data_IF_368697592753
#
_entry.id   IF_368697592753
#
_cell.length_a   1.000
_cell.length_b   1.000
_cell.length_c   1.000
_cell.angle_alpha   90.00
_cell.angle_beta   90.00
_cell.angle_gamma   90.00
#
_symmetry.space_group_name_H-M   'P 1'
#
loop_
_entity.id
_entity.type
_entity.pdbx_description
1 polymer ?
#
# COMPACT_ATOMS: atom_id res chain seq x y z
N UNK A 1 29.23 43.71 -32.66
CA UNK A 1 28.55 44.63 -32.13
C UNK A 1 28.77 44.60 -30.76
N UNK A 2 29.08 45.51 -30.11
CA UNK A 2 29.15 45.57 -28.58
C UNK A 2 27.79 46.65 -28.37
N UNK A 3 27.46 46.01 -26.87
CA UNK A 3 26.15 47.14 -26.50
C UNK A 3 26.50 47.20 -24.90
N UNK A 4 26.12 48.89 -24.97
CA UNK A 4 26.53 49.32 -23.71
C UNK A 4 26.21 49.11 -22.54
N UNK A 5 27.73 49.08 -21.21
CA UNK A 5 28.03 48.58 -20.02
C UNK A 5 26.95 49.46 -19.32
N UNK A 6 26.30 50.25 -19.39
CA UNK A 6 24.97 50.91 -18.48
C UNK A 6 23.85 50.06 -18.90
N UNK A 7 23.57 49.26 -19.99
CA UNK A 7 22.45 48.62 -20.12
C UNK A 7 22.69 46.95 -19.22
N UNK A 8 23.47 46.81 -18.73
CA UNK A 8 23.62 45.42 -18.06
C UNK A 8 23.28 45.11 -17.00
N UNK A 9 23.37 46.48 -15.68
CA UNK A 9 22.93 45.53 -14.58
C UNK A 9 21.55 46.13 -14.47
N UNK A 10 20.47 47.25 -14.71
CA UNK A 10 18.94 46.86 -14.97
C UNK A 10 18.65 46.00 -15.57
N UNK A 11 19.11 45.13 -16.81
CA UNK A 11 18.36 44.34 -17.53
C UNK A 11 18.71 42.98 -16.85
N UNK A 12 20.24 42.84 -15.90
CA UNK A 12 20.19 41.73 -15.01
C UNK A 12 19.43 41.72 -13.66
N UNK A 13 19.17 42.82 -13.34
CA UNK A 13 18.10 43.08 -12.63
C UNK A 13 16.60 42.07 -12.90
N UNK A 14 16.42 43.19 -13.97
CA UNK A 14 14.99 42.50 -14.56
C UNK A 14 14.71 41.24 -14.90
N UNK A 15 15.84 40.99 -15.78
CA UNK A 15 16.15 39.26 -15.70
C UNK A 15 15.92 38.39 -14.94
N UNK A 16 16.19 38.42 -13.50
CA UNK A 16 16.92 37.60 -12.28
C UNK A 16 15.25 37.77 -11.95
N UNK A 17 14.24 39.09 -11.68
CA UNK A 17 13.04 39.12 -11.15
C UNK A 17 12.51 38.36 -11.93
N UNK A 18 12.42 38.39 -13.39
CA UNK A 18 11.44 37.24 -13.86
C UNK A 18 11.63 35.91 -13.97
N UNK A 19 12.75 35.54 -13.66
CA UNK A 19 13.11 34.28 -13.69
C UNK A 19 12.46 33.76 -12.18
N UNK A 20 12.81 34.57 -11.05
CA UNK A 20 12.78 34.24 -9.73
C UNK A 20 11.20 34.16 -9.60
N UNK A 21 10.23 35.22 -10.42
CA UNK A 21 8.98 34.92 -10.84
C UNK A 21 8.25 33.99 -11.02
N UNK A 22 8.73 33.72 -12.27
CA UNK A 22 8.08 32.17 -13.16
C UNK A 22 8.47 31.00 -12.32
N UNK A 23 9.65 31.24 -11.54
CA UNK A 23 9.48 29.74 -10.55
C UNK A 23 9.04 29.75 -8.99
N UNK A 24 8.62 30.86 -8.17
CA UNK A 24 7.47 31.01 -7.63
C UNK A 24 6.04 31.44 -7.84
N UNK A 25 5.93 31.41 -9.09
CA UNK A 25 4.61 31.04 -10.13
C UNK A 25 4.43 29.24 -9.86
N UNK A 26 5.21 28.67 -10.45
CA UNK A 26 5.41 27.75 -10.95
C UNK A 26 5.12 26.55 -9.54
N UNK A 27 5.55 27.33 -8.63
CA UNK A 27 5.55 26.50 -7.27
C UNK A 27 4.45 26.37 -6.58
N UNK A 28 3.87 27.96 -6.44
CA UNK A 28 1.95 27.99 -6.16
C UNK A 28 1.33 27.51 -7.22
N UNK A 29 1.50 27.04 -8.41
CA UNK A 29 0.61 26.43 -8.81
C UNK A 29 0.81 24.99 -9.22
N UNK A 30 2.18 24.37 -8.58
CA UNK A 30 2.28 23.06 -8.30
C UNK A 30 1.50 22.63 -6.90
N UNK A 31 1.68 23.18 -5.90
CA UNK A 31 1.39 22.78 -4.37
C UNK A 31 -0.06 23.39 -4.25
N UNK A 32 -0.72 23.80 -5.66
CA UNK A 32 -2.17 24.46 -5.18
C UNK A 32 -3.06 23.03 -6.32
N UNK A 33 -2.80 21.92 -6.89
CA UNK A 33 -3.37 21.19 -7.72
C UNK A 33 -3.62 19.98 -6.69
N UNK A 34 -5.07 20.16 -6.23
CA UNK A 34 -5.61 19.00 -5.51
C UNK A 34 -5.49 17.59 -6.08
N UNK A 35 -5.14 16.28 -5.08
CA UNK A 35 -5.05 15.39 -5.81
C UNK A 35 -6.60 14.63 -5.37
N UNK A 36 -7.36 14.29 -6.08
CA UNK A 36 -8.43 13.55 -5.68
C UNK A 36 -8.30 12.48 -5.38
N UNK A 37 -8.25 12.24 -3.52
CA UNK A 37 -8.43 10.44 -3.79
C UNK A 37 -10.08 10.66 -4.08
N UNK A 38 -10.49 9.44 -4.41
CA UNK A 38 -12.40 8.90 -5.07
C UNK A 38 -13.33 9.15 -3.54
N UNK A 39 -13.74 10.36 -3.91
CA UNK A 39 -14.56 11.01 -2.66
C UNK A 39 -15.29 10.33 -1.75
N UNK A 40 -15.20 8.96 -2.34
CA UNK A 40 -16.90 8.08 -1.44
C UNK A 40 -16.14 6.41 -1.32
N UNK A 41 -15.84 7.03 0.00
CA UNK A 41 -15.53 5.27 0.61
C UNK A 41 -16.81 4.80 1.60
N UNK A 42 -17.26 2.97 0.90
CA UNK A 42 -18.16 2.67 1.84
C UNK A 42 -17.49 2.40 2.59
N UNK A 43 -17.58 2.39 4.24
CA UNK A 43 -17.04 2.16 5.23
C UNK A 43 -17.27 0.90 5.85
N UNK A 44 -16.65 -0.36 5.69
CA UNK A 44 -16.99 -1.89 6.38
C UNK A 44 -18.16 -1.73 7.36
N UNK A 45 -19.15 -2.26 7.29
CA UNK A 45 -19.97 -3.01 8.96
C UNK A 45 -19.42 -3.43 9.85
N UNK A 46 -19.59 -3.32 10.98
CA UNK A 46 -18.98 -4.14 12.00
C UNK A 46 -19.49 -5.50 12.03
N UNK A 47 -19.14 -6.36 11.56
CA UNK A 47 -19.49 -8.02 11.67
C UNK A 47 -19.07 -8.45 13.24
N UNK A 48 -20.54 -9.43 13.68
CA UNK A 48 -20.27 -9.79 15.28
C UNK A 48 -19.17 -10.80 15.15
N UNK A 49 -17.87 -10.97 14.70
CA UNK A 49 -16.90 -12.32 14.55
C UNK A 49 -17.36 -12.59 16.22
N UNK A 50 -17.02 -13.76 16.51
CA UNK A 50 -16.67 -14.41 17.62
C UNK A 50 -15.52 -14.34 18.29
N UNK A 51 -14.32 -13.60 17.56
CA UNK A 51 -13.00 -13.84 18.36
C UNK A 51 -12.65 -12.00 18.63
N UNK A 52 -14.31 -11.06 18.51
CA UNK A 52 -14.02 -9.75 19.23
C UNK A 52 -13.81 -8.89 20.33
N UNK A 53 -14.24 -10.59 21.15
CA UNK A 53 -13.90 -10.29 22.56
C UNK A 53 -13.02 -10.13 23.38
N UNK A 54 -12.28 -9.56 24.31
CA UNK A 54 -11.47 -9.46 24.76
C UNK A 54 -10.50 -10.50 25.27
N UNK A 55 -11.96 -11.59 26.05
CA UNK A 55 -11.10 -12.74 26.16
C UNK A 55 -11.63 -14.22 25.48
N UNK A 56 -11.70 -13.72 24.16
CA UNK A 56 -12.71 -14.76 23.07
C UNK A 56 -11.40 -15.19 22.23
N UNK A 57 -11.19 -16.60 21.64
CA UNK A 57 -10.42 -17.44 20.93
C UNK A 57 -10.92 -17.20 19.53
N UNK A 58 -9.76 -17.27 18.79
CA UNK A 58 -10.37 -18.06 17.60
C UNK A 58 -10.71 -19.16 17.03
N UNK A 59 -11.73 -19.35 15.92
CA UNK A 59 -12.51 -20.32 15.98
C UNK A 59 -11.31 -20.98 14.65
N UNK A 60 -11.11 -22.77 15.06
CA UNK A 60 -9.78 -23.32 14.93
C UNK A 60 -10.55 -24.08 13.28
N UNK A 61 -11.83 -24.57 13.60
CA UNK A 61 -12.49 -24.75 12.68
C UNK A 61 -12.82 -23.68 11.01
N UNK A 62 -13.17 -22.54 11.31
CA UNK A 62 -13.27 -21.67 10.54
C UNK A 62 -11.75 -21.55 9.99
N UNK A 63 -10.49 -21.39 10.71
CA UNK A 63 -9.19 -21.03 10.35
C UNK A 63 -8.82 -21.86 9.32
N UNK A 64 -9.31 -23.46 9.75
CA UNK A 64 -9.61 -24.57 9.18
C UNK A 64 -9.58 -24.70 7.53
N UNK A 65 -11.15 -24.03 7.51
CA UNK A 65 -11.93 -23.35 6.24
C UNK A 65 -11.37 -22.90 5.18
N UNK A 66 -11.00 -21.41 6.20
CA UNK A 66 -10.16 -20.38 5.53
C UNK A 66 -8.96 -20.59 4.74
N UNK A 67 -8.08 -21.58 5.89
CA UNK A 67 -7.01 -22.46 4.90
C UNK A 67 -7.17 -23.12 3.52
N UNK A 68 -8.28 -23.65 3.68
CA UNK A 68 -8.53 -24.63 2.25
C UNK A 68 -8.89 -23.63 1.39
N UNK A 69 -9.74 -22.26 1.33
CA UNK A 69 -10.34 -21.61 0.60
C UNK A 69 -9.32 -20.61 -0.10
N UNK A 70 -7.69 -20.63 0.81
CA UNK A 70 -6.47 -19.71 0.25
C UNK A 70 -5.97 -20.81 -0.92
N UNK A 71 -6.15 -21.87 -0.51
CA UNK A 71 -5.25 -23.08 -1.32
C UNK A 71 -5.63 -23.45 -2.40
N UNK A 72 -6.99 -23.19 -2.55
CA UNK A 72 -7.81 -23.19 -3.83
C UNK A 72 -8.34 -22.27 -4.78
N UNK A 73 -8.09 -21.03 -3.83
CA UNK A 73 -8.80 -19.72 -4.67
C UNK A 73 -7.46 -18.75 -4.64
N UNK A 74 -6.73 -18.64 -3.79
CA UNK A 74 -6.14 -16.81 -3.44
C UNK A 74 -4.61 -17.32 -4.05
N UNK A 75 -3.89 -18.53 -3.75
CA UNK A 75 -2.40 -19.40 -4.07
C UNK A 75 -2.25 -19.14 -5.50
N UNK A 76 -3.23 -19.19 -6.26
CA UNK A 76 -2.76 -18.76 -7.71
C UNK A 76 -2.04 -17.42 -8.10
N UNK A 77 -2.90 -16.15 -6.96
CA UNK A 77 -2.49 -14.71 -7.32
C UNK A 77 -1.80 -14.67 -6.55
N UNK A 78 -1.96 -14.91 -4.85
CA UNK A 78 -1.39 -14.03 -3.92
C UNK A 78 -0.56 -14.73 -2.94
N UNK A 79 0.53 -14.56 -2.87
CA UNK A 79 1.70 -15.15 -2.16
C UNK A 79 1.42 -15.00 -0.76
N UNK A 80 1.85 -15.77 0.48
CA UNK A 80 1.48 -16.04 1.57
C UNK A 80 3.00 -15.93 2.54
N UNK A 81 4.07 -15.36 2.00
CA UNK A 81 6.05 -15.12 1.98
C UNK A 81 5.71 -15.94 3.80
N UNK A 82 5.29 -15.16 4.87
CA UNK A 82 5.44 -14.80 5.61
C UNK A 82 4.69 -16.28 6.65
N UNK A 83 4.16 -16.74 6.26
CA UNK A 83 3.61 -18.79 6.67
C UNK A 83 4.14 -19.16 5.78
N UNK A 84 4.55 -20.34 7.20
CA UNK A 84 5.84 -21.42 6.36
C UNK A 84 4.53 -22.92 7.05
N UNK A 85 4.48 -24.04 6.19
CA UNK A 85 3.33 -24.61 6.96
C UNK A 85 3.88 -25.71 8.18
N UNK A 86 4.99 -25.54 8.65
CA UNK A 86 4.85 -25.74 10.57
C UNK A 86 4.16 -24.70 11.12
N UNK A 87 3.82 -23.54 10.73
CA UNK A 87 2.37 -22.73 11.29
C UNK A 87 1.52 -23.63 11.52
N UNK A 88 0.94 -23.85 10.68
CA UNK A 88 -1.01 -24.56 10.54
C UNK A 88 -0.28 -25.90 11.49
N UNK A 89 0.60 -26.80 12.15
CA UNK A 89 0.70 -27.72 12.78
C UNK A 89 0.26 -27.34 14.13
N UNK A 90 -0.79 -28.30 14.69
CA UNK A 90 -1.45 -28.19 15.87
C UNK A 90 -2.51 -26.70 16.08
N UNK A 91 -2.48 -26.51 14.59
CA UNK A 91 -3.24 -25.06 15.08
C UNK A 91 -4.22 -25.08 13.88
N UNK A 92 -4.49 -25.57 12.54
CA UNK A 92 -5.72 -26.23 12.17
C UNK A 92 -4.77 -26.96 10.98
N UNK A 93 -3.97 -27.98 10.73
CA UNK A 93 -3.55 -28.93 10.63
C UNK A 93 -2.73 -29.84 11.20
N UNK A 94 -3.26 -31.11 11.58
CA UNK A 94 -1.49 -31.90 11.81
C UNK A 94 -0.33 -32.50 11.06
N UNK A 95 0.33 -32.86 11.98
CA UNK A 95 1.87 -32.67 11.10
C UNK A 95 1.64 -33.46 9.87
N UNK A 96 1.10 -35.03 10.04
CA UNK A 96 1.19 -35.63 8.92
C UNK A 96 0.57 -34.40 7.64
N UNK A 97 -0.72 -33.91 7.50
CA UNK A 97 -1.55 -33.11 6.75
C UNK A 97 -0.50 -32.26 6.27
N UNK A 98 0.28 -31.40 7.27
CA UNK A 98 0.92 -30.11 6.87
C UNK A 98 2.12 -30.64 5.97
N UNK A 99 2.96 -31.85 6.12
CA UNK A 99 3.43 -32.95 5.69
C UNK A 99 3.24 -33.14 4.33
N UNK A 100 1.49 -33.58 4.05
CA UNK A 100 1.34 -33.93 2.75
C UNK A 100 1.52 -32.67 1.99
N UNK A 101 0.23 -31.86 2.89
CA UNK A 101 0.76 -30.36 1.79
C UNK A 101 1.47 -30.05 1.19
N UNK A 102 3.06 -29.92 1.90
CA UNK A 102 4.21 -29.25 2.21
C UNK A 102 4.71 -29.79 0.68
N UNK A 103 4.67 -31.53 0.68
CA UNK A 103 4.94 -32.43 -0.33
C UNK A 103 3.93 -32.16 -2.07
N UNK A 104 2.92 -31.49 -1.69
CA UNK A 104 2.58 -31.19 -3.20
C UNK A 104 3.03 -30.19 -3.94
N UNK A 105 3.30 -29.44 -3.07
CA UNK A 105 3.77 -27.83 -3.56
C UNK A 105 5.34 -28.03 -4.10
N UNK A 106 6.33 -28.59 -3.64
CA UNK A 106 7.74 -29.10 -3.39
C UNK A 106 8.36 -29.70 -4.93
#
# INVERSE_FOLDING_TARGET
>A
MNLPYWKSSKYYLWTKFTIASGVVGIGIVSLAVPVYASDLQAHPAKLPWIHNGIISSYDHASMRRGYQVYKEVCSACHSLKYMSYRHLVNTVLTEDEAKADAAEVS
#
